data_IF_039429355367
#
_entry.id   IF_039429355367
#
_cell.length_a   1.000
_cell.length_b   1.000
_cell.length_c   1.000
_cell.angle_alpha   90.00
_cell.angle_beta   90.00
_cell.angle_gamma   90.00
#
_symmetry.space_group_name_H-M   'P 1'
#
loop_
_entity.id
_entity.type
_entity.pdbx_description
1 polymer ?
#
# COMPACT_ATOMS: atom_id res chain seq x y z
N UNK A 1 12.66 -11.57 15.44
CA UNK A 1 11.54 -11.16 15.37
C UNK A 1 11.54 -9.87 16.36
N UNK A 2 11.72 -10.13 17.43
CA UNK A 2 11.46 -9.21 18.49
C UNK A 2 12.16 -7.27 18.41
N UNK A 3 13.22 -7.38 17.76
CA UNK A 3 13.63 -6.06 17.10
C UNK A 3 12.96 -5.76 16.20
N UNK A 4 12.51 -6.09 15.28
CA UNK A 4 11.99 -5.45 14.39
C UNK A 4 10.29 -5.36 14.82
N UNK A 5 9.61 -5.79 15.52
CA UNK A 5 8.56 -5.23 16.23
C UNK A 5 8.48 -3.77 17.12
N UNK A 6 9.59 -4.13 18.21
CA UNK A 6 10.06 -2.91 18.62
C UNK A 6 10.04 -1.72 17.61
N UNK A 7 10.88 -1.74 16.49
CA UNK A 7 10.90 -0.54 15.16
C UNK A 7 9.78 0.13 15.08
N UNK A 8 8.60 -0.81 14.40
CA UNK A 8 7.69 -0.71 13.63
C UNK A 8 6.71 0.26 14.88
N UNK A 9 6.74 0.02 16.26
CA UNK A 9 5.90 0.62 16.95
C UNK A 9 6.60 1.89 17.32
N UNK A 10 8.03 2.29 17.36
CA UNK A 10 8.10 3.46 17.67
C UNK A 10 8.36 4.33 16.32
N UNK A 11 8.41 3.48 15.35
CA UNK A 11 7.68 4.49 14.08
C UNK A 11 6.56 4.62 14.11
N UNK A 12 5.41 3.85 14.42
CA UNK A 12 4.12 4.55 14.59
C UNK A 12 4.20 5.59 14.90
N UNK A 13 4.18 5.67 16.26
CA UNK A 13 4.18 6.41 17.27
C UNK A 13 4.75 7.76 16.92
N UNK A 14 5.87 7.89 16.03
CA UNK A 14 6.40 9.19 15.38
C UNK A 14 5.29 9.67 14.50
N UNK A 15 4.62 8.76 13.71
CA UNK A 15 3.89 9.09 12.72
C UNK A 15 2.49 9.76 13.19
N UNK A 16 2.34 9.04 14.22
CA UNK A 16 0.83 9.65 15.16
C UNK A 16 1.24 11.34 15.49
N UNK A 17 2.29 11.29 16.17
CA UNK A 17 2.89 12.64 16.59
C UNK A 17 2.78 13.83 15.68
N UNK A 18 3.89 13.07 14.57
CA UNK A 18 3.73 14.02 13.12
C UNK A 18 2.44 14.37 12.64
N UNK A 19 1.38 13.64 12.37
CA UNK A 19 0.22 14.07 11.99
C UNK A 19 -0.73 15.22 12.95
N UNK A 20 -0.46 14.83 14.10
CA UNK A 20 -1.41 15.53 15.33
C UNK A 20 -0.50 16.83 15.35
N UNK A 21 0.66 17.37 15.11
CA UNK A 21 1.29 18.39 15.28
C UNK A 21 0.67 19.03 13.14
N UNK A 22 0.91 18.22 12.74
CA UNK A 22 0.23 19.16 11.17
C UNK A 22 -1.00 19.27 11.51
N UNK A 23 -2.09 18.53 12.72
CA UNK A 23 -3.11 18.78 12.14
C UNK A 23 -3.43 20.44 13.16
N UNK A 24 -2.37 20.36 13.88
CA UNK A 24 -2.66 21.14 15.23
C UNK A 24 -2.20 22.96 14.27
N UNK A 25 -1.31 22.68 13.56
CA UNK A 25 -0.87 23.82 12.61
C UNK A 25 -1.88 24.40 11.75
N UNK A 26 -2.69 23.13 10.94
CA UNK A 26 -3.79 24.08 10.24
C UNK A 26 -4.95 24.22 10.88
N UNK A 27 -5.09 24.21 12.30
CA UNK A 27 -6.19 24.47 13.18
C UNK A 27 -5.45 25.89 13.15
N UNK A 28 -4.56 26.50 13.56
CA UNK A 28 -4.30 26.97 14.22
C UNK A 28 -4.06 28.25 12.98
N UNK A 29 -3.61 27.66 11.52
CA UNK A 29 -4.07 28.81 10.20
C UNK A 29 -5.01 29.00 9.68
N UNK A 30 -5.98 27.86 10.19
CA UNK A 30 -8.18 28.10 9.85
C UNK A 30 -8.37 29.29 11.00
N UNK A 31 -7.63 28.92 11.97
CA UNK A 31 -8.45 30.13 13.46
C UNK A 31 -7.62 31.86 13.09
N UNK A 32 -6.14 31.65 12.26
CA UNK A 32 -5.75 32.95 12.41
C UNK A 32 -6.65 33.80 10.81
N UNK A 33 -7.16 32.84 10.23
CA UNK A 33 -7.80 33.22 8.37
C UNK A 33 -9.18 33.82 8.70
N UNK A 34 -9.51 33.10 10.40
CA UNK A 34 -11.15 32.90 10.73
C UNK A 34 -10.73 35.11 11.27
N UNK A 35 -12.14 35.85 10.80
CA UNK A 35 -12.10 37.21 11.18
C UNK A 35 -11.68 38.18 10.63
N UNK A 36 -10.64 37.51 9.14
CA UNK A 36 -9.93 39.09 8.12
C UNK A 36 -10.97 38.98 7.05
N UNK A 37 -11.21 40.11 6.26
CA UNK A 37 -11.47 40.09 5.56
C UNK A 37 -10.96 40.41 4.30
N UNK A 38 -9.96 41.11 4.38
CA UNK A 38 -8.67 41.06 2.52
C UNK A 38 -7.82 39.88 2.84
N UNK A 39 -7.85 39.42 1.52
CA UNK A 39 -7.28 38.29 1.46
C UNK A 39 -5.67 38.54 1.43
N UNK A 40 -5.06 39.44 0.92
CA UNK A 40 -3.49 39.58 1.64
C UNK A 40 -3.30 39.25 2.63
N UNK A 41 -4.27 39.65 4.13
CA UNK A 41 -3.94 38.96 5.30
C UNK A 41 -3.94 37.58 5.40
N UNK A 42 -4.91 37.11 4.74
CA UNK A 42 -5.15 35.18 4.70
C UNK A 42 -4.25 34.57 4.08
N UNK A 43 -3.42 35.45 3.31
CA UNK A 43 -2.73 34.41 1.85
C UNK A 43 -1.15 34.37 2.84
N UNK A 44 -0.75 34.69 4.08
CA UNK A 44 0.16 34.27 5.03
C UNK A 44 -0.46 32.63 5.93
N UNK A 45 -1.53 32.63 6.23
CA UNK A 45 -1.80 31.37 6.81
C UNK A 45 -2.10 30.62 5.81
N UNK A 46 -2.79 30.74 4.54
CA UNK A 46 -3.42 29.70 3.63
C UNK A 46 -1.75 29.13 3.17
N UNK A 47 -0.71 30.10 3.20
CA UNK A 47 0.46 29.44 2.72
C UNK A 47 1.05 28.09 4.02
N UNK A 48 0.91 28.39 5.02
CA UNK A 48 1.36 27.95 6.52
C UNK A 48 0.23 26.44 6.04
N UNK A 49 -1.00 26.56 5.84
CA UNK A 49 -2.12 25.27 6.02
C UNK A 49 -1.33 24.77 4.84
N UNK A 50 -1.16 24.96 3.47
CA UNK A 50 -0.42 24.26 2.24
C UNK A 50 0.39 23.40 2.75
N UNK A 51 1.59 24.12 3.09
CA UNK A 51 2.98 23.73 3.68
C UNK A 51 3.08 22.54 4.82
N UNK A 52 1.97 22.46 5.82
CA UNK A 52 1.57 21.50 6.95
C UNK A 52 1.01 20.54 6.05
N UNK A 53 -0.05 20.58 5.20
CA UNK A 53 -0.46 19.11 4.22
C UNK A 53 0.80 18.85 3.16
N UNK A 54 1.34 19.54 2.80
CA UNK A 54 2.66 18.88 1.85
C UNK A 54 3.35 17.82 3.07
N UNK A 55 3.76 18.45 3.77
CA UNK A 55 4.95 17.69 4.83
C UNK A 55 4.09 16.64 5.04
N UNK A 56 2.54 16.48 5.88
CA UNK A 56 2.00 15.16 6.13
C UNK A 56 1.71 14.64 5.05
N UNK A 57 1.64 14.94 3.84
CA UNK A 57 1.75 14.21 2.63
C UNK A 57 3.36 13.45 2.71
N UNK A 58 4.02 14.06 2.67
CA UNK A 58 5.78 13.59 2.51
C UNK A 58 5.61 12.46 3.69
N UNK A 59 5.25 12.75 4.91
CA UNK A 59 5.36 11.70 5.80
C UNK A 59 4.98 10.38 5.62
N UNK A 60 3.33 10.60 5.04
CA UNK A 60 2.76 9.19 4.97
C UNK A 60 3.46 8.42 3.82
N UNK A 61 4.09 9.18 2.51
CA UNK A 61 4.82 8.74 1.53
C UNK A 61 5.79 8.20 2.00
N UNK A 62 6.95 8.28 2.86
CA UNK A 62 7.81 7.65 3.36
C UNK A 62 7.37 6.60 3.96
N UNK A 63 6.68 6.86 4.82
CA UNK A 63 6.04 5.49 5.58
C UNK A 63 5.80 4.21 5.19
N UNK A 64 4.62 4.50 3.89
CA UNK A 64 4.01 4.18 3.19
C UNK A 64 5.12 2.85 2.23
N UNK A 65 6.11 3.53 1.87
CA UNK A 65 7.55 3.06 1.25
C UNK A 65 8.61 2.05 1.98
N UNK A 66 8.30 2.44 3.20
CA UNK A 66 9.06 1.66 4.27
C UNK A 66 8.33 0.66 4.30
N UNK A 67 6.72 0.84 4.35
CA UNK A 67 5.72 -0.28 4.77
C UNK A 67 6.10 -1.35 3.89
N UNK A 68 5.81 -1.26 2.74
CA UNK A 68 6.14 -1.77 1.54
C UNK A 68 7.12 -2.66 1.23
N UNK A 69 8.44 -2.12 1.61
CA UNK A 69 10.07 -2.78 2.01
C UNK A 69 10.00 -3.77 2.88
N UNK A 70 9.28 -3.40 4.09
CA UNK A 70 8.95 -4.15 5.41
C UNK A 70 8.33 -5.43 4.90
N UNK A 71 7.35 -5.38 4.21
CA UNK A 71 6.55 -6.66 3.60
C UNK A 71 7.26 -7.58 2.58
N UNK A 72 8.09 -6.72 1.52
CA UNK A 72 8.75 -7.08 0.61
C UNK A 72 9.88 -8.35 1.29
N UNK A 73 10.40 -7.44 2.15
CA UNK A 73 11.79 -8.27 2.81
C UNK A 73 11.25 -9.50 3.81
N UNK A 74 9.81 -9.74 4.50
CA UNK A 74 8.96 -10.86 5.29
C UNK A 74 9.18 -11.49 4.07
N UNK A 75 8.31 -11.45 3.18
CA UNK A 75 8.04 -12.53 2.01
C UNK A 75 9.27 -12.86 1.56
N UNK A 76 10.56 -11.87 1.36
CA UNK A 76 11.83 -13.15 1.22
C UNK A 76 12.09 -14.08 1.58
N UNK A 77 12.10 -13.24 3.37
CA UNK A 77 12.34 -14.02 4.28
C UNK A 77 11.56 -15.57 4.58
N UNK A 78 10.52 -15.89 4.46
CA UNK A 78 9.33 -16.66 3.96
C UNK A 78 9.74 -17.74 2.93
N UNK A 79 10.05 -17.17 1.86
CA UNK A 79 10.01 -17.70 0.62
C UNK A 79 11.29 -18.92 0.71
N UNK A 80 12.59 -17.82 1.50
CA UNK A 80 14.04 -18.64 1.64
C UNK A 80 13.78 -19.76 2.96
N UNK A 81 12.78 -19.67 3.79
CA UNK A 81 12.58 -20.65 4.92
C UNK A 81 11.55 -21.37 3.84
N UNK A 82 11.06 -21.78 2.84
CA UNK A 82 10.29 -22.33 2.66
C UNK A 82 10.86 -23.52 1.76
N UNK A 83 11.93 -23.51 1.22
CA UNK A 83 12.72 -23.91 0.20
C UNK A 83 12.56 -24.01 -0.99
N UNK A 84 11.50 -23.32 -1.59
CA UNK A 84 11.06 -23.54 -2.69
C UNK A 84 11.63 -23.42 -4.11
N UNK A 85 13.38 -22.96 -3.47
CA UNK A 85 13.64 -23.23 -4.69
C UNK A 85 14.03 -24.53 -5.13
N UNK A 86 14.21 -25.60 -3.95
CA UNK A 86 14.44 -27.00 -4.32
C UNK A 86 12.57 -27.66 -5.26
N UNK A 87 11.33 -26.95 -5.12
CA UNK A 87 10.57 -27.22 -5.54
C UNK A 87 10.55 -27.42 -7.07
N UNK A 88 11.34 -26.39 -8.12
CA UNK A 88 11.74 -26.09 -8.99
C UNK A 88 10.21 -25.97 -10.02
N UNK A 89 9.17 -25.34 -9.62
CA UNK A 89 7.99 -25.18 -9.49
C UNK A 89 8.35 -24.06 -10.93
N UNK A 90 8.12 -23.99 -12.42
CA UNK A 90 8.97 -23.17 -13.25
C UNK A 90 7.57 -22.22 -13.71
N UNK A 91 7.63 -20.85 -12.86
CA UNK A 91 6.76 -19.80 -12.78
C UNK A 91 6.32 -19.50 -14.00
N UNK A 92 6.62 -19.82 -15.17
CA UNK A 92 6.56 -19.11 -16.51
C UNK A 92 7.15 -20.25 -17.77
N UNK A 93 5.83 -21.57 -17.48
CA UNK A 93 6.00 -22.51 -18.95
C UNK A 93 4.80 -21.40 -19.71
N UNK A 94 5.16 -20.46 -20.76
CA UNK A 94 4.53 -19.88 -21.95
C UNK A 94 3.51 -20.96 -22.44
N UNK A 95 4.06 -21.95 -22.67
CA UNK A 95 3.12 -23.50 -23.37
C UNK A 95 1.81 -23.52 -22.74
N UNK A 96 2.04 -23.29 -21.49
CA UNK A 96 -0.16 -23.54 -20.82
C UNK A 96 -0.21 -22.33 -21.00
N UNK A 97 -1.00 -22.08 -21.81
CA UNK A 97 -1.88 -20.07 -22.10
C UNK A 97 -3.31 -21.14 -22.21
N UNK A 98 -3.55 -22.45 -21.19
CA UNK A 98 -4.52 -23.04 -21.71
C UNK A 98 -5.27 -23.58 -20.07
N UNK A 99 -4.45 -22.97 -18.56
CA UNK A 99 -5.00 -23.12 -17.79
C UNK A 99 -6.70 -22.33 -17.41
N UNK A 100 -7.19 -23.06 -16.72
CA UNK A 100 -8.21 -22.37 -15.88
C UNK A 100 -8.00 -21.46 -15.32
N UNK A 101 -8.36 -20.25 -15.76
CA UNK A 101 -8.56 -19.15 -15.35
C UNK A 101 -9.96 -19.09 -14.45
N UNK A 102 -9.97 -18.42 -13.46
CA UNK A 102 -10.67 -18.50 -12.46
C UNK A 102 -11.11 -17.00 -11.73
N UNK A 103 -12.01 -16.49 -11.47
CA UNK A 103 -12.42 -15.15 -10.97
C UNK A 103 -13.18 -15.46 -9.40
N UNK A 104 -12.33 -14.86 -8.55
CA UNK A 104 -12.72 -14.75 -6.88
C UNK A 104 -14.35 -13.90 -7.38
N UNK A 105 -15.34 -14.83 -6.22
CA UNK A 105 -17.00 -14.01 -6.30
C UNK A 105 -16.65 -12.78 -5.59
N UNK A 106 -17.10 -11.41 -6.27
CA UNK A 106 -17.10 -10.23 -6.23
C UNK A 106 -16.03 -9.55 -6.63
N UNK A 107 -14.82 -10.15 -7.52
CA UNK A 107 -13.49 -9.67 -8.18
C UNK A 107 -13.82 -9.71 -9.51
N UNK A 108 -12.97 -8.53 -10.40
CA UNK A 108 -13.36 -8.48 -11.56
C UNK A 108 -11.70 -9.22 -12.48
N UNK A 109 -10.61 -9.26 -11.92
CA UNK A 109 -9.70 -9.74 -12.05
C UNK A 109 -9.57 -11.40 -12.38
N UNK A 110 -8.83 -11.52 -13.35
CA UNK A 110 -8.63 -13.01 -13.85
C UNK A 110 -7.17 -13.57 -12.95
N UNK A 111 -7.75 -15.03 -12.34
CA UNK A 111 -6.30 -15.59 -11.52
C UNK A 111 -6.17 -16.76 -12.46
N UNK A 112 -4.86 -16.97 -12.97
CA UNK A 112 -4.33 -18.94 -12.67
C UNK A 112 -5.02 -19.82 -11.64
N UNK A 113 -6.03 -20.73 -11.73
CA UNK A 113 -6.26 -21.78 -10.58
C UNK A 113 -4.89 -21.68 -9.56
N UNK A 114 -3.85 -22.13 -9.62
CA UNK A 114 -2.53 -22.15 -9.11
C UNK A 114 -2.30 -20.85 -8.19
N UNK A 115 -2.86 -19.43 -8.40
CA UNK A 115 -2.29 -18.15 -8.28
C UNK A 115 -2.76 -18.07 -6.47
N UNK A 116 -1.34 -17.78 -5.81
CA UNK A 116 -1.72 -17.56 -3.93
C UNK A 116 -2.80 -16.63 -3.78
N UNK A 117 -2.96 -16.12 -4.23
CA UNK A 117 -4.25 -14.77 -4.08
C UNK A 117 -5.81 -15.62 -4.36
N UNK A 118 -5.99 -16.57 -5.03
CA UNK A 118 -7.28 -17.71 -5.11
C UNK A 118 -7.28 -18.12 -4.01
N UNK A 119 -6.06 -19.48 -3.67
CA UNK A 119 -5.97 -20.32 -3.08
C UNK A 119 -7.03 -20.31 -1.83
N UNK A 120 -7.57 -20.82 -1.44
CA UNK A 120 -8.66 -21.22 0.08
C UNK A 120 -10.06 -20.24 -0.09
N UNK A 121 -10.00 -19.49 -1.60
CA UNK A 121 -11.09 -18.45 -1.88
C UNK A 121 -12.24 -19.31 -2.73
N UNK A 122 -13.97 -18.80 -2.60
CA UNK A 122 -14.32 -19.54 -3.46
C UNK A 122 -14.37 -18.74 -5.17
N UNK A 123 -13.99 -19.83 -6.09
CA UNK A 123 -13.66 -19.44 -7.36
C UNK A 123 -14.72 -19.75 -8.22
N UNK A 124 -14.84 -19.05 -9.59
CA UNK A 124 -15.95 -19.72 -10.09
C UNK A 124 -14.32 -19.95 -11.91
N UNK A 125 -14.68 -20.83 -12.74
CA UNK A 125 -13.96 -20.95 -13.92
C UNK A 125 -14.63 -19.92 -14.90
N UNK A 126 -13.61 -19.13 -15.76
CA UNK A 126 -14.13 -18.52 -16.98
C UNK A 126 -13.40 -17.91 -17.99
N UNK A 127 -14.04 -18.93 -18.83
CA UNK A 127 -13.72 -18.45 -20.30
C UNK A 127 -13.65 -17.24 -20.99
N UNK A 128 -12.53 -16.81 -21.79
CA UNK A 128 -12.89 -15.67 -22.56
C UNK A 128 -11.19 -14.86 -22.53
N UNK A 129 -11.45 -13.76 -22.94
CA UNK A 129 -10.30 -12.35 -22.66
C UNK A 129 -10.82 -11.43 -21.43
N UNK A 130 -10.61 -10.96 -20.64
CA UNK A 130 -10.75 -9.72 -19.24
C UNK A 130 -9.20 -9.34 -18.72
N UNK A 131 -9.39 -8.76 -17.80
CA UNK A 131 -7.98 -8.03 -17.16
C UNK A 131 -7.26 -8.95 -16.23
N UNK A 132 -6.00 -9.14 -16.65
CA UNK A 132 -5.29 -10.27 -15.85
C UNK A 132 -5.02 -9.64 -14.13
N UNK A 133 -4.59 -10.61 -13.36
CA UNK A 133 -4.24 -9.66 -12.06
C UNK A 133 -2.67 -9.60 -12.71
N UNK A 134 -2.29 -8.15 -11.94
CA UNK A 134 -0.80 -8.11 -12.28
C UNK A 134 0.46 -9.26 -11.60
N UNK A 135 -0.10 -10.39 -10.90
CA UNK A 135 0.71 -11.01 -9.89
C UNK A 135 0.52 -12.63 -11.33
N UNK A 136 -0.76 -12.60 -12.05
CA UNK A 136 -0.81 -13.54 -12.79
C UNK A 136 -0.36 -13.73 -13.91
N UNK A 137 0.15 -12.47 -14.23
CA UNK A 137 0.75 -11.46 -15.66
C UNK A 137 1.45 -10.06 -15.17
N UNK A 138 2.77 -10.53 -14.47
CA UNK A 138 3.16 -9.43 -14.47
C UNK A 138 3.85 -8.55 -15.47
#
# INVERSE_FOLDING_TARGET
>A
MRAALARVRTSFGWLVIAQLLCLAVIGAATNGTAGRAAVADQSGWLAVAIAAVVVSAGVNGIWLLGARSAVADRRRALLDGLDLRAAGVPLSDPSIDDVDRVVVAGRALRHRAECPLVVGKRTRPVSGDGPACGWCNP
#
